data_IF_228620629685
#
_entry.id   IF_228620629685
#
_cell.length_a   1.000
_cell.length_b   1.000
_cell.length_c   1.000
_cell.angle_alpha   90.00
_cell.angle_beta   90.00
_cell.angle_gamma   90.00
#
_symmetry.space_group_name_H-M   'P 1'
#
loop_
_entity.id
_entity.type
_entity.pdbx_description
1 polymer ?
#
# COMPACT_ATOMS: atom_id res chain seq x y z
N UNK A 1 46.74 -13.02 -33.32
CA UNK A 1 47.43 -13.23 -32.10
C UNK A 1 47.89 -11.75 -31.56
N UNK A 2 47.34 -11.65 -30.32
CA UNK A 2 47.63 -10.00 -29.69
C UNK A 2 46.70 -10.46 -28.18
N UNK A 3 47.05 -9.88 -27.31
CA UNK A 3 46.48 -10.06 -26.17
C UNK A 3 45.97 -8.83 -25.08
N UNK A 4 44.73 -9.06 -24.50
CA UNK A 4 43.97 -8.35 -23.69
C UNK A 4 44.13 -7.05 -22.94
N UNK A 5 42.97 -6.14 -23.35
CA UNK A 5 42.92 -5.21 -22.36
C UNK A 5 42.16 -5.81 -20.73
N UNK A 6 42.31 -5.34 -19.67
CA UNK A 6 42.50 -5.59 -18.42
C UNK A 6 40.69 -5.10 -17.61
N UNK A 7 40.61 -6.35 -16.71
CA UNK A 7 39.11 -6.19 -16.34
C UNK A 7 39.10 -4.75 -15.24
N UNK A 8 37.61 -4.01 -15.84
CA UNK A 8 37.25 -2.59 -15.51
C UNK A 8 37.48 -3.09 -14.03
N UNK A 9 38.19 -2.18 -12.88
CA UNK A 9 38.06 -2.43 -11.55
C UNK A 9 37.36 -0.61 -10.90
N UNK A 10 36.09 -1.26 -11.25
CA UNK A 10 34.93 -0.45 -10.38
C UNK A 10 34.09 -1.00 -10.33
N UNK A 11 34.02 -0.91 -8.63
CA UNK A 11 33.17 -0.37 -7.76
C UNK A 11 32.11 -1.10 -7.87
N UNK A 12 31.36 -1.81 -6.73
CA UNK A 12 30.33 -2.48 -6.39
C UNK A 12 29.12 -2.51 -7.27
N UNK A 13 29.19 -3.98 -7.42
CA UNK A 13 27.92 -4.89 -7.66
C UNK A 13 28.41 -6.01 -6.23
N UNK A 14 27.37 -5.27 -5.03
CA UNK A 14 26.95 -6.18 -4.43
C UNK A 14 25.73 -7.13 -4.94
N UNK A 15 26.02 -8.13 -5.41
CA UNK A 15 25.42 -8.89 -5.54
C UNK A 15 24.93 -9.56 -4.59
N UNK A 16 24.81 -8.89 -3.18
CA UNK A 16 23.72 -9.31 -2.39
C UNK A 16 21.95 -9.05 -2.81
N UNK A 17 21.73 -9.63 -3.81
CA UNK A 17 20.62 -10.26 -3.86
C UNK A 17 19.95 -11.08 -2.70
N UNK A 18 21.06 -11.11 -2.22
CA UNK A 18 19.84 -11.54 -0.64
C UNK A 18 19.88 -10.32 0.19
N UNK A 19 18.69 -10.18 0.30
CA UNK A 19 17.96 -8.81 1.22
C UNK A 19 17.53 -9.57 2.47
N UNK A 20 17.54 -10.66 2.95
CA UNK A 20 16.93 -11.36 3.48
C UNK A 20 15.34 -11.01 4.70
N UNK A 21 15.94 -9.53 4.40
CA UNK A 21 14.48 -9.10 4.65
C UNK A 21 13.56 -8.06 4.31
N UNK A 22 13.58 -8.22 3.08
CA UNK A 22 12.59 -7.50 2.20
C UNK A 22 11.40 -8.32 2.52
N UNK A 23 10.18 -7.17 3.03
CA UNK A 23 8.64 -7.66 2.99
C UNK A 23 7.68 -7.40 1.92
N UNK A 24 7.78 -8.40 1.15
CA UNK A 24 6.76 -8.03 0.23
C UNK A 24 5.30 -7.75 0.35
N UNK A 25 4.60 -6.62 0.02
CA UNK A 25 3.32 -6.54 -0.09
C UNK A 25 2.85 -7.93 -0.74
N UNK A 26 1.68 -8.36 -0.27
CA UNK A 26 0.71 -9.34 -0.98
C UNK A 26 0.21 -8.88 -1.94
N UNK A 27 -0.48 -7.41 -1.75
CA UNK A 27 -1.68 -6.57 -2.69
C UNK A 27 -0.86 -5.93 -3.74
N UNK A 28 0.56 -5.29 -3.52
CA UNK A 28 1.16 -4.90 -4.79
C UNK A 28 2.30 -5.51 -5.35
N UNK A 29 3.04 -6.08 -4.92
CA UNK A 29 4.44 -6.83 -5.07
C UNK A 29 5.31 -5.68 -4.14
N UNK A 30 4.92 -4.95 -3.59
CA UNK A 30 6.05 -3.88 -3.20
C UNK A 30 7.33 -4.01 -2.53
N UNK A 31 8.58 -4.59 -2.59
CA UNK A 31 9.72 -4.83 -1.74
C UNK A 31 9.61 -3.36 -0.21
N UNK A 32 9.40 -3.83 1.40
CA UNK A 32 9.86 -3.16 1.78
C UNK A 32 10.84 -3.55 2.63
N UNK A 33 11.57 -2.37 3.58
CA UNK A 33 12.80 -3.29 4.02
C UNK A 33 12.43 -3.57 5.71
N UNK A 34 11.21 -3.51 6.22
CA UNK A 34 11.20 -3.91 7.17
C UNK A 34 9.55 -4.40 7.34
N UNK A 35 9.11 -5.31 8.00
CA UNK A 35 7.71 -5.43 8.57
C UNK A 35 6.91 -5.17 9.19
N UNK A 36 7.48 -3.71 10.20
CA UNK A 36 7.04 -2.34 10.18
C UNK A 36 6.16 -1.34 9.42
N UNK A 37 7.66 -1.22 7.93
CA UNK A 37 7.01 -0.56 6.83
C UNK A 37 6.18 -1.35 5.89
N UNK A 38 6.02 -2.82 6.03
CA UNK A 38 4.76 -3.31 5.37
C UNK A 38 4.11 -3.30 5.79
N UNK A 39 3.31 -3.34 7.46
CA UNK A 39 2.13 -2.93 7.84
C UNK A 39 1.63 -1.66 7.64
N UNK A 40 2.78 -0.61 7.95
CA UNK A 40 2.22 0.68 7.70
C UNK A 40 1.82 1.25 5.87
N UNK A 41 2.30 0.26 5.46
CA UNK A 41 2.05 0.33 3.66
C UNK A 41 0.88 -0.61 3.17
N UNK A 42 0.68 -1.38 3.56
CA UNK A 42 -0.60 -2.33 3.82
C UNK A 42 -1.63 -1.09 4.67
N UNK A 43 -1.37 -0.51 6.16
CA UNK A 43 -2.32 0.26 6.80
C UNK A 43 -3.05 1.34 5.82
N UNK A 44 -2.12 1.96 5.13
CA UNK A 44 -2.21 3.64 4.30
C UNK A 44 -2.34 3.09 2.76
N UNK A 45 -2.16 1.81 1.80
CA UNK A 45 -2.24 1.95 0.54
C UNK A 45 -3.51 1.09 0.27
N UNK A 46 -3.76 -0.48 1.27
CA UNK A 46 -4.54 -1.06 0.73
C UNK A 46 -5.34 -1.83 1.59
N UNK A 47 -5.52 -1.63 2.97
CA UNK A 47 -6.04 -1.33 3.81
C UNK A 47 -6.94 -0.25 3.45
N UNK A 48 -8.02 0.76 2.78
CA UNK A 48 -8.46 1.45 3.40
C UNK A 48 -9.16 1.47 4.63
N UNK A 49 -8.88 2.19 5.80
CA UNK A 49 -8.70 2.14 7.07
C UNK A 49 -9.82 3.43 7.02
N UNK A 50 -10.96 3.56 6.38
CA UNK A 50 -11.94 4.25 6.26
C UNK A 50 -12.93 3.60 7.15
N UNK A 51 -12.95 4.06 8.56
CA UNK A 51 -13.58 4.00 9.98
C UNK A 51 -15.16 3.56 9.48
N UNK A 52 -15.89 4.17 8.26
CA UNK A 52 -16.60 5.18 7.71
C UNK A 52 -17.02 4.31 6.75
N UNK A 53 -17.60 3.18 6.78
CA UNK A 53 -18.52 2.38 5.49
C UNK A 53 -19.51 2.46 5.33
N UNK A 54 -20.13 2.63 4.57
CA UNK A 54 -21.77 2.92 3.99
C UNK A 54 -22.24 1.62 3.88
N UNK A 55 -23.12 1.18 5.24
CA UNK A 55 -24.01 -0.02 5.08
C UNK A 55 -24.69 -0.31 3.94
N UNK A 56 -25.24 0.64 3.08
CA UNK A 56 -26.23 0.84 1.90
C UNK A 56 -25.03 0.35 0.22
N UNK A 57 -24.24 0.48 -0.04
CA UNK A 57 -23.77 0.81 -0.82
C UNK A 57 -22.25 0.02 -0.70
N UNK A 58 -21.85 -0.05 0.80
CA UNK A 58 -20.33 -0.32 1.06
C UNK A 58 -18.98 0.92 0.83
N UNK A 59 -19.99 1.76 0.12
CA UNK A 59 -18.68 2.50 -0.18
C UNK A 59 -17.86 3.06 1.36
N UNK A 60 -16.57 2.84 1.06
CA UNK A 60 -15.59 3.26 2.35
C UNK A 60 -15.51 4.87 2.39
N UNK A 61 -15.56 5.88 3.35
CA UNK A 61 -15.48 7.51 3.43
C UNK A 61 -14.22 7.24 4.60
N UNK A 62 -13.67 8.34 4.44
CA UNK A 62 -12.31 8.76 5.46
C UNK A 62 -12.45 9.19 6.84
N UNK A 63 -14.56 10.00 6.65
CA UNK A 63 -14.61 10.71 7.90
C UNK A 63 -16.07 10.65 7.73
N UNK A 64 -16.75 10.90 8.97
CA UNK A 64 -18.09 10.20 9.37
C UNK A 64 -18.63 11.52 8.68
N UNK A 65 -18.47 12.95 8.40
CA UNK A 65 -19.19 14.04 7.32
C UNK A 65 -18.59 13.58 6.29
N UNK A 66 -18.03 13.07 5.60
CA UNK A 66 -17.62 12.45 4.11
C UNK A 66 -18.88 11.34 4.45
N UNK A 67 -18.90 10.41 4.99
CA UNK A 67 -19.87 9.16 4.82
C UNK A 67 -21.58 10.50 5.41
N UNK A 68 -21.56 11.14 5.81
CA UNK A 68 -22.88 11.47 6.17
C UNK A 68 -23.41 12.31 4.72
N UNK A 69 -22.20 13.39 3.98
CA UNK A 69 -22.37 13.87 2.62
C UNK A 69 -22.42 12.31 1.58
N UNK A 70 -22.19 11.85 1.40
CA UNK A 70 -22.43 10.22 0.61
C UNK A 70 -23.45 9.67 0.72
N UNK A 71 -23.65 9.89 2.39
CA UNK A 71 -25.94 9.38 2.19
C UNK A 71 -26.64 10.34 1.88
N UNK A 72 -26.33 11.43 1.86
CA UNK A 72 -27.71 12.14 1.86
C UNK A 72 -27.48 12.65 0.24
N UNK A 73 -26.64 12.32 -0.15
CA UNK A 73 -26.09 12.59 -1.82
C UNK A 73 -26.75 11.37 -2.37
N UNK A 74 -26.55 10.52 -2.11
CA UNK A 74 -26.73 8.99 -2.98
C UNK A 74 -27.67 8.13 -2.46
N UNK A 75 -28.11 8.38 -1.21
CA UNK A 75 -28.84 7.64 -0.08
C UNK A 75 -29.80 8.38 0.32
N UNK A 76 -30.88 9.19 -0.58
CA UNK A 76 -31.80 10.45 -0.08
C UNK A 76 -32.71 9.60 0.07
N UNK A 77 -33.32 10.10 1.55
CA UNK A 77 -34.41 9.30 2.45
C UNK A 77 -34.27 8.11 3.18
N UNK A 78 -32.95 7.74 3.50
CA UNK A 78 -32.57 6.68 4.46
C UNK A 78 -31.50 7.33 5.67
N UNK A 79 -32.08 7.11 7.01
CA UNK A 79 -31.14 7.65 8.00
C UNK A 79 -30.03 6.35 8.28
N UNK A 80 -28.42 7.65 8.13
CA UNK A 80 -27.48 7.08 7.95
C UNK A 80 -27.49 6.09 9.58
N UNK A 81 -27.38 4.66 9.47
CA UNK A 81 -27.02 4.04 10.47
C UNK A 81 -25.37 3.73 10.31
N UNK A 82 -24.31 4.36 11.12
CA UNK A 82 -23.11 4.01 11.57
C UNK A 82 -22.82 3.10 12.20
N UNK A 83 -21.91 1.90 11.88
CA UNK A 83 -21.92 0.83 12.74
C UNK A 83 -20.17 1.52 12.56
#
# INVERSE_FOLDING_TARGET
MMPSPPPPSHLLHHHTQSSPQQQECPHCLKMLSSRQSLLRHIDDRHVVTQPYRCAICGSMCKTKNALQKHHYTYHRGIPLRII
#
